data_IF_772337606354
#
_entry.id   IF_772337606354
#
_cell.length_a   1.000
_cell.length_b   1.000
_cell.length_c   1.000
_cell.angle_alpha   90.00
_cell.angle_beta   90.00
_cell.angle_gamma   90.00
#
_symmetry.space_group_name_H-M   'P 1'
#
loop_
_entity.id
_entity.type
_entity.pdbx_description
1 polymer ?
#
# COMPACT_ATOMS: atom_id res chain seq x y z
N UNK A 1 -0.41 18.57 12.91
CA UNK A 1 -1.68 18.15 12.25
C UNK A 1 -1.81 16.83 11.66
N UNK A 2 -2.84 15.76 12.26
CA UNK A 2 -3.01 14.76 11.65
C UNK A 2 -3.68 14.85 10.03
N UNK A 3 -3.50 14.23 9.20
CA UNK A 3 -3.49 14.08 7.99
C UNK A 3 -4.70 13.35 7.65
N UNK A 4 -5.88 13.65 6.72
CA UNK A 4 -6.93 12.67 7.03
C UNK A 4 -6.59 11.09 6.70
N UNK A 5 -5.35 10.43 6.00
CA UNK A 5 -4.72 9.58 5.57
C UNK A 5 -4.19 8.96 7.16
N UNK A 6 -3.79 9.64 8.50
CA UNK A 6 -3.56 8.98 9.52
C UNK A 6 -4.94 8.54 10.18
N UNK A 7 -5.74 9.64 10.33
CA UNK A 7 -6.83 9.25 11.01
C UNK A 7 -7.55 8.10 10.14
N UNK A 8 -7.26 8.02 9.14
CA UNK A 8 -8.31 6.60 7.97
C UNK A 8 -7.44 5.30 8.87
N UNK A 9 -6.21 5.06 8.80
CA UNK A 9 -5.01 4.51 9.25
C UNK A 9 -5.83 3.76 10.59
N UNK A 10 -5.46 4.82 11.61
CA UNK A 10 -5.81 5.18 13.50
C UNK A 10 -7.92 4.18 13.77
N UNK A 11 -8.28 4.66 12.60
CA UNK A 11 -9.82 4.29 13.18
C UNK A 11 -9.65 2.70 12.74
N UNK A 12 -9.01 2.59 11.29
CA UNK A 12 -8.86 0.85 10.61
C UNK A 12 -7.97 0.35 11.58
N UNK A 13 -7.45 0.72 12.13
CA UNK A 13 -6.08 -0.39 13.36
C UNK A 13 -7.21 -0.33 14.43
N UNK A 14 -8.26 0.32 14.93
CA UNK A 14 -8.91 0.38 15.75
C UNK A 14 -10.19 -0.85 15.60
N UNK A 15 -10.72 -0.87 14.36
CA UNK A 15 -11.23 -1.86 13.82
C UNK A 15 -11.03 -2.64 13.03
N UNK A 16 -9.59 -3.39 13.19
CA UNK A 16 -9.26 -4.56 13.05
C UNK A 16 -9.73 -5.80 12.95
N UNK A 17 -10.37 -6.18 14.24
CA UNK A 17 -11.02 -7.46 14.61
C UNK A 17 -12.59 -7.75 13.43
N UNK A 18 -13.16 -6.58 12.94
CA UNK A 18 -13.86 -6.33 11.76
C UNK A 18 -13.55 -7.88 10.97
N UNK A 19 -14.75 -8.47 10.39
CA UNK A 19 -14.11 -9.67 9.80
C UNK A 19 -13.99 -9.88 8.36
N UNK A 20 -14.61 -8.95 7.61
CA UNK A 20 -15.28 -8.81 6.38
C UNK A 20 -14.45 -8.90 5.72
N UNK A 21 -14.07 -9.44 4.60
CA UNK A 21 -12.97 -9.05 3.04
C UNK A 21 -14.02 -9.48 1.98
N UNK A 22 -13.19 -8.48 0.86
CA UNK A 22 -13.93 -8.17 -0.32
C UNK A 22 -12.62 -8.85 -1.57
N UNK A 23 -13.19 -9.32 -2.58
CA UNK A 23 -11.89 -9.00 -3.42
C UNK A 23 -12.05 -7.83 -4.22
N UNK A 24 -10.74 -7.28 -3.81
CA UNK A 24 -10.23 -6.15 -4.36
C UNK A 24 -10.23 -5.44 -6.20
N UNK A 25 -10.77 -7.01 -6.64
CA UNK A 25 -10.47 -7.07 -8.11
C UNK A 25 -12.20 -7.83 -8.69
N UNK A 26 -13.05 -7.71 -7.72
CA UNK A 26 -14.35 -7.87 -8.11
C UNK A 26 -14.85 -6.97 -9.44
N UNK A 27 -15.49 -7.09 -10.26
CA UNK A 27 -16.16 -6.15 -11.47
C UNK A 27 -16.99 -5.08 -10.62
N UNK A 28 -17.78 -5.40 -9.55
CA UNK A 28 -18.43 -4.37 -9.02
C UNK A 28 -18.00 -3.26 -8.60
N UNK A 29 -16.57 -3.29 -8.44
CA UNK A 29 -15.59 -1.88 -7.49
C UNK A 29 -14.84 -0.91 -9.24
N UNK A 30 -15.25 -1.88 -10.29
CA UNK A 30 -14.57 -0.92 -11.45
C UNK A 30 -14.84 -0.05 -11.37
N UNK A 31 -15.96 1.10 -11.43
CA UNK A 31 -16.79 2.38 -11.80
C UNK A 31 -18.17 2.05 -11.17
N UNK A 32 -18.30 1.71 -9.55
CA UNK A 32 -19.55 2.19 -9.13
C UNK A 32 -19.91 3.83 -8.84
N UNK A 33 -20.88 4.15 -8.52
CA UNK A 33 -21.71 5.05 -8.23
C UNK A 33 -21.25 5.84 -6.68
N UNK A 34 -20.89 4.77 -6.15
CA UNK A 34 -20.48 4.81 -4.48
C UNK A 34 -19.63 3.41 -3.83
N UNK A 35 -18.85 3.49 -4.46
CA UNK A 35 -17.60 2.68 -3.33
C UNK A 35 -18.04 2.11 -2.39
N UNK A 36 -18.22 3.19 -1.05
CA UNK A 36 -18.96 2.31 -0.30
C UNK A 36 -20.19 1.69 0.24
N UNK A 37 -21.03 2.21 -1.16
CA UNK A 37 -22.22 1.40 -1.15
C UNK A 37 -21.62 0.10 -2.06
N UNK A 38 -21.07 0.11 -3.31
CA UNK A 38 -20.27 -1.39 -3.46
C UNK A 38 -19.99 -2.25 -2.31
N UNK A 39 -19.09 -2.08 -1.67
CA UNK A 39 -18.40 -2.21 -0.47
C UNK A 39 -19.67 -3.16 0.65
N UNK A 40 -20.57 -2.43 0.80
CA UNK A 40 -21.19 -3.20 1.60
C UNK A 40 -22.52 -3.71 1.10
N UNK A 41 -22.71 -3.85 -0.41
CA UNK A 41 -23.19 -4.59 -1.08
C UNK A 41 -22.36 -5.96 -1.23
N UNK A 42 -21.42 -5.70 -1.25
CA UNK A 42 -20.61 -7.32 -1.91
C UNK A 42 -20.72 -7.81 -0.46
N UNK A 43 -20.07 -7.41 0.53
CA UNK A 43 -20.48 -7.81 2.11
C UNK A 43 -21.50 -8.50 2.15
N UNK A 44 -22.46 -7.69 2.12
CA UNK A 44 -24.30 -8.80 2.19
C UNK A 44 -24.74 -9.39 1.13
N UNK A 45 -23.91 -9.47 0.10
CA UNK A 45 -24.31 -10.44 -1.21
C UNK A 45 -23.30 -11.93 -0.99
N UNK A 46 -22.77 -11.82 -0.39
CA UNK A 46 -21.57 -13.03 0.31
C UNK A 46 -21.77 -13.42 1.70
N UNK A 47 -22.55 -12.94 2.42
CA UNK A 47 -23.23 -13.39 3.53
C UNK A 47 -22.42 -13.16 4.85
N UNK A 48 -21.50 -11.99 4.61
CA UNK A 48 -20.41 -11.01 5.70
C UNK A 48 -21.21 -10.03 6.37
N UNK A 49 -20.37 -9.66 7.25
CA UNK A 49 -21.27 -8.63 8.74
C UNK A 49 -20.71 -7.64 7.58
N UNK A 50 -21.82 -6.28 7.32
CA UNK A 50 -21.58 -5.52 6.48
C UNK A 50 -21.03 -4.17 7.69
N UNK A 51 -20.33 -3.73 6.62
CA UNK A 51 -19.64 -2.42 7.61
C UNK A 51 -20.49 -1.05 8.01
N UNK A 52 -20.48 -0.30 8.69
CA UNK A 52 -21.60 0.52 9.16
C UNK A 52 -20.18 1.57 9.90
N UNK A 53 -19.38 1.25 10.26
CA UNK A 53 -18.69 2.64 10.55
C UNK A 53 -17.39 3.16 9.39
N UNK A 54 -16.75 4.31 9.45
CA UNK A 54 -15.36 4.50 8.69
C UNK A 54 -14.38 3.75 8.69
N UNK A 55 -14.46 3.39 9.91
CA UNK A 55 -12.96 2.21 10.58
C UNK A 55 -13.59 1.23 10.47
N UNK A 56 -14.64 0.47 10.12
CA UNK A 56 -14.74 -0.89 9.54
C UNK A 56 -14.42 -0.55 7.71
N UNK A 57 -14.88 -0.06 7.42
CA UNK A 57 -15.02 0.14 6.02
C UNK A 57 -13.96 0.36 5.13
N UNK A 58 -12.83 1.11 6.31
CA UNK A 58 -11.69 1.30 5.97
C UNK A 58 -10.77 0.20 6.25
N UNK A 59 -11.06 -0.99 7.29
CA UNK A 59 -9.96 -1.68 7.60
C UNK A 59 -10.62 -3.08 6.50
N UNK A 60 -12.20 -3.04 6.08
CA UNK A 60 -12.14 -4.13 5.16
C UNK A 60 -11.37 -3.68 3.45
N UNK A 61 -11.37 -2.69 3.21
CA UNK A 61 -10.31 -2.09 2.27
C UNK A 61 -8.88 -2.18 2.14
N UNK A 62 -7.90 -1.80 3.90
CA UNK A 62 -6.86 -2.27 3.82
C UNK A 62 -6.75 -3.98 3.89
N UNK A 63 -7.54 -4.09 4.47
CA UNK A 63 -6.89 -5.85 4.62
C UNK A 63 -7.05 -6.38 3.74
N UNK A 64 -8.23 -5.85 2.71
CA UNK A 64 -8.16 -6.73 1.43
C UNK A 64 -7.64 -6.47 0.50
N UNK A 65 -6.75 -5.20 -0.08
CA UNK A 65 -5.86 -4.59 0.00
C UNK A 65 -4.79 -5.56 -0.11
N UNK A 66 -4.12 -5.41 0.85
CA UNK A 66 -3.00 -6.16 1.53
C UNK A 66 -3.22 -7.74 1.34
N UNK A 67 -4.33 -8.45 1.41
CA UNK A 67 -4.33 -9.86 1.22
C UNK A 67 -4.30 -9.78 -0.62
N UNK A 68 -4.72 -8.77 -1.16
CA UNK A 68 -4.25 -9.00 -2.65
C UNK A 68 -2.98 -8.93 -3.67
N UNK A 69 -2.16 -7.95 -2.32
CA UNK A 69 -1.19 -7.95 -2.31
C UNK A 69 -0.08 -8.79 -2.39
N UNK A 70 -0.29 -9.91 -1.43
CA UNK A 70 0.27 -10.99 -1.02
C UNK A 70 0.28 -12.30 -1.89
N UNK A 71 -1.19 -12.25 -2.75
CA UNK A 71 -1.46 -12.74 -3.75
C UNK A 71 -0.97 -12.48 -5.11
N UNK A 72 -0.72 -11.40 -5.51
CA UNK A 72 -0.25 -10.80 -6.11
C UNK A 72 1.78 -10.95 -6.37
N UNK A 73 2.37 -10.69 -5.04
CA UNK A 73 3.36 -10.97 -5.07
C UNK A 73 3.88 -12.34 -5.07
N UNK A 74 3.31 -13.54 -4.49
CA UNK A 74 3.30 -15.12 -4.63
C UNK A 74 2.94 -15.15 -6.45
N UNK A 75 2.29 -15.01 -7.03
CA UNK A 75 1.96 -14.60 -8.29
C UNK A 75 3.27 -14.32 -9.30
N UNK A 76 3.43 -13.33 -8.87
CA UNK A 76 4.82 -12.59 -9.23
C UNK A 76 5.93 -13.59 -8.86
N UNK A 77 6.24 -14.12 -7.87
CA UNK A 77 7.91 -15.08 -7.56
C UNK A 77 7.39 -16.55 -8.10
N UNK A 78 6.30 -16.84 -8.30
CA UNK A 78 6.07 -18.02 -9.34
C UNK A 78 6.12 -17.92 -10.70
N UNK A 79 6.06 -16.98 -11.39
CA UNK A 79 6.49 -16.63 -12.44
C UNK A 79 8.03 -16.14 -12.79
N UNK A 80 8.20 -15.53 -12.12
CA UNK A 80 9.77 -15.26 -12.22
C UNK A 80 10.78 -15.83 -11.84
N UNK A 81 10.03 -17.56 -11.46
CA UNK A 81 11.14 -18.48 -10.90
C UNK A 81 11.96 -17.94 -9.62
N UNK A 82 11.69 -16.81 -8.99
CA UNK A 82 13.06 -16.41 -7.90
C UNK A 82 11.74 -15.67 -6.52
N UNK A 83 12.47 -15.33 -5.36
CA UNK A 83 11.99 -14.69 -4.34
C UNK A 83 12.40 -13.32 -4.55
N UNK A 84 11.21 -12.40 -4.03
CA UNK A 84 12.01 -11.24 -3.35
C UNK A 84 12.07 -11.20 -1.81
N UNK A 85 13.01 -10.02 -1.69
CA UNK A 85 13.04 -9.73 -0.10
C UNK A 85 12.30 -8.80 0.36
N UNK A 86 12.27 -7.74 -0.54
CA UNK A 86 11.76 -6.18 -0.06
C UNK A 86 10.59 -5.76 -1.09
N UNK A 87 9.44 -5.04 -0.71
CA UNK A 87 8.47 -3.85 -1.79
C UNK A 87 8.64 -2.45 -1.87
N UNK A 88 8.87 -1.79 -2.42
CA UNK A 88 9.40 -0.52 -2.21
C UNK A 88 7.62 0.19 -2.75
N UNK A 89 7.42 0.53 -1.76
CA UNK A 89 5.61 1.70 -2.28
C UNK A 89 6.51 3.20 -1.80
N UNK A 90 5.87 3.87 -3.08
CA UNK A 90 6.80 5.26 -3.47
C UNK A 90 5.11 5.71 -3.84
N UNK A 91 4.99 7.33 -3.68
CA UNK A 91 4.44 8.46 -3.97
C UNK A 91 3.27 8.02 -2.74
N UNK A 92 1.81 8.46 -2.86
CA UNK A 92 0.78 8.75 -1.91
C UNK A 92 0.55 8.01 -0.96
N UNK A 93 1.02 6.62 -1.92
CA UNK A 93 0.54 5.28 -0.99
C UNK A 93 1.82 5.17 0.28
N UNK A 94 2.80 5.23 0.11
CA UNK A 94 3.83 5.29 1.30
C UNK A 94 3.24 6.05 2.27
N UNK A 95 2.57 7.22 2.68
CA UNK A 95 1.91 7.70 3.37
C UNK A 95 0.62 6.38 4.20
N UNK A 96 -0.11 5.83 4.15
CA UNK A 96 -0.59 4.61 4.68
C UNK A 96 -0.12 3.53 5.48
N UNK A 97 0.63 4.30 6.75
CA UNK A 97 1.28 3.79 7.46
C UNK A 97 0.83 2.12 7.98
N UNK A 98 -0.49 1.98 8.07
CA UNK A 98 -1.26 0.58 8.33
C UNK A 98 -1.30 0.18 7.60
N UNK A 99 -1.58 0.17 6.41
CA UNK A 99 -1.76 -0.55 4.97
C UNK A 99 -0.10 -1.00 4.91
N UNK A 100 0.70 -0.03 4.65
CA UNK A 100 2.03 -0.43 4.85
C UNK A 100 2.43 -1.59 5.47
N UNK A 101 1.78 -1.91 6.85
CA UNK A 101 2.37 -2.78 8.28
C UNK A 101 1.69 -3.81 7.64
N UNK A 102 0.05 -3.82 7.08
CA UNK A 102 -0.63 -4.81 6.95
C UNK A 102 0.16 -5.73 5.50
N UNK A 103 0.80 -4.56 4.65
CA UNK A 103 1.12 -5.54 3.29
C UNK A 103 2.61 -6.16 3.72
N UNK A 104 3.01 -5.75 4.44
CA UNK A 104 4.65 -6.42 4.95
C UNK A 104 3.73 -7.59 5.70
N UNK A 105 2.79 -7.96 6.37
CA UNK A 105 2.40 -9.00 7.22
C UNK A 105 1.93 -10.18 5.93
N UNK A 106 1.09 -9.35 5.53
CA UNK A 106 0.28 -10.49 4.21
C UNK A 106 1.68 -10.77 3.36
N UNK A 107 2.69 -10.19 2.65
CA UNK A 107 3.48 -10.46 1.81
C UNK A 107 4.67 -11.70 2.96
N UNK A 108 5.03 -11.57 4.00
CA UNK A 108 6.07 -11.81 4.20
C UNK A 108 7.39 -11.21 4.01
N UNK A 109 7.09 -9.73 3.80
CA UNK A 109 8.80 -9.09 3.18
C UNK A 109 8.45 -7.87 3.28
N UNK A 110 9.74 -7.42 3.95
CA UNK A 110 10.09 -5.92 4.29
C UNK A 110 9.74 -4.96 3.10
N UNK A 111 8.76 -4.13 3.67
CA UNK A 111 8.36 -3.06 3.13
C UNK A 111 9.05 -2.06 3.44
N UNK A 112 9.35 -0.84 2.08
CA UNK A 112 10.10 0.21 2.49
C UNK A 112 9.28 1.14 2.06
N UNK A 113 8.68 2.34 2.12
CA UNK A 113 7.44 3.68 2.20
C UNK A 113 8.14 4.88 1.92
N UNK A 114 7.70 5.28 0.70
CA UNK A 114 8.97 6.35 0.43
C UNK A 114 9.77 6.39 -0.45
N UNK A 115 9.93 7.88 -1.42
CA UNK A 115 9.74 9.27 -0.78
C UNK A 115 7.68 9.26 -1.53
N UNK A 116 7.34 9.99 -0.63
CA UNK A 116 5.81 10.66 -1.05
C UNK A 116 5.64 10.83 -3.04
N UNK A 117 6.84 11.77 -2.89
CA UNK A 117 6.78 12.67 -4.59
C UNK A 117 7.89 11.95 -5.39
N UNK A 118 7.77 10.70 -5.25
CA UNK A 118 8.92 10.17 -5.98
C UNK A 118 8.72 10.44 -7.60
N UNK A 119 7.80 10.36 -7.94
CA UNK A 119 7.58 11.26 -9.96
C UNK A 119 8.46 12.17 -10.05
N UNK A 120 8.83 13.78 -8.85
CA UNK A 120 9.02 14.51 -9.16
C UNK A 120 10.44 14.86 -9.02
N UNK A 121 10.72 13.71 -8.09
CA UNK A 121 12.16 13.28 -7.48
C UNK A 121 12.94 12.72 -8.52
N UNK A 122 12.42 11.64 -9.35
CA UNK A 122 12.68 10.68 -10.17
C UNK A 122 13.29 11.98 -11.87
N UNK A 123 12.32 12.94 -11.62
CA UNK A 123 12.80 13.75 -12.70
C UNK A 123 13.75 14.42 -12.74
N UNK A 124 13.70 15.13 -10.79
CA UNK A 124 15.01 16.02 -10.64
C UNK A 124 16.36 15.23 -11.11
N UNK A 125 16.22 13.66 -10.31
CA UNK A 125 17.61 13.00 -10.55
C UNK A 125 17.71 12.85 -11.98
N UNK A 126 16.79 12.81 -12.80
CA UNK A 126 17.39 12.31 -13.95
C UNK A 126 17.83 13.45 -14.68
N UNK A 127 17.74 14.86 -14.37
CA UNK A 127 18.21 16.13 -15.05
C UNK A 127 19.34 16.29 -14.08
N UNK A 128 19.61 16.05 -13.04
CA UNK A 128 21.10 15.89 -12.38
C UNK A 128 22.12 15.05 -13.14
N UNK A 129 21.82 14.02 -13.53
CA UNK A 129 22.65 12.70 -13.82
C UNK A 129 22.94 13.43 -15.51
N UNK A 130 22.17 14.05 -16.07
CA UNK A 130 22.34 14.60 -17.22
C UNK A 130 22.93 15.80 -17.70
N UNK A 131 23.14 16.61 -16.18
CA UNK A 131 23.74 17.79 -15.77
C UNK A 131 25.24 17.72 -15.12
N UNK A 132 25.60 15.89 -14.94
CA UNK A 132 26.67 15.34 -14.42
C UNK A 132 26.98 15.95 -13.31
N UNK A 133 25.56 16.50 -12.46
CA UNK A 133 26.09 16.38 -10.84
C UNK A 133 25.93 15.25 -10.61
N UNK A 134 25.04 14.24 -10.66
CA UNK A 134 25.30 12.47 -10.43
C UNK A 134 26.12 11.69 -11.00
N UNK A 135 26.67 11.09 -11.14
CA UNK A 135 27.71 9.97 -11.75
C UNK A 135 26.44 9.09 -12.69
N UNK A 136 25.57 8.20 -12.05
CA UNK A 136 24.70 7.38 -12.58
C UNK A 136 22.92 7.35 -11.36
N UNK A 137 23.09 6.21 -11.62
CA UNK A 137 21.70 5.82 -11.53
C UNK A 137 21.69 5.41 -9.65
N UNK A 138 22.87 4.88 -9.25
CA UNK A 138 23.13 4.51 -7.79
C UNK A 138 23.51 6.06 -7.46
N UNK A 139 24.23 6.45 -7.65
CA UNK A 139 24.69 7.81 -7.02
C UNK A 139 22.88 8.77 -6.64
N UNK A 140 21.90 8.67 -8.17
CA UNK A 140 20.72 9.24 -7.66
C UNK A 140 20.00 8.53 -6.64
N UNK A 141 19.86 7.15 -6.56
CA UNK A 141 19.82 6.54 -5.29
C UNK A 141 20.16 6.60 -3.98
N UNK A 142 20.96 6.92 -3.91
CA UNK A 142 21.72 7.33 -2.54
C UNK A 142 21.52 8.46 -2.60
N UNK A 143 21.45 9.34 -2.73
CA UNK A 143 21.28 10.96 -2.89
C UNK A 143 19.88 10.78 -1.96
N UNK A 144 18.36 10.29 -2.58
CA UNK A 144 17.33 9.86 -2.46
C UNK A 144 17.19 9.40 -0.79
N UNK A 145 17.98 8.69 -0.56
CA UNK A 145 18.20 7.84 0.74
C UNK A 145 18.59 8.64 1.64
N UNK A 146 19.41 9.75 1.33
CA UNK A 146 20.32 10.48 2.21
C UNK A 146 19.05 12.08 2.49
N UNK A 147 18.54 12.30 1.45
CA UNK A 147 17.64 13.38 1.36
C UNK A 147 16.11 13.29 1.92
N UNK A 148 15.46 12.06 1.69
CA UNK A 148 14.49 11.85 1.94
C UNK A 148 14.21 10.56 3.30
N UNK A 149 13.25 10.79 4.38
CA UNK A 149 12.92 9.75 5.18
C UNK A 149 11.88 8.20 4.41
N UNK A 150 13.05 7.16 4.17
CA UNK A 150 12.36 6.11 4.21
C UNK A 150 11.80 4.88 5.03
N UNK A 151 10.25 5.07 5.55
CA UNK A 151 9.77 3.68 6.80
C UNK A 151 10.18 2.88 6.43
N UNK A 152 10.13 1.84 7.30
CA UNK A 152 10.55 0.64 6.86
C UNK A 152 9.82 -0.17 8.03
N UNK A 153 8.49 -1.20 7.59
CA UNK A 153 8.04 -2.28 7.88
C UNK A 153 8.58 -3.37 7.81
N UNK A 154 8.47 -4.10 8.84
CA UNK A 154 8.66 -5.98 8.94
C UNK A 154 7.73 -6.48 9.17
N UNK A 155 7.58 -8.33 8.77
CA UNK A 155 6.31 -8.78 8.85
C UNK A 155 6.21 -8.88 10.32
N UNK A 156 5.16 -8.86 11.19
CA UNK A 156 4.93 -9.25 12.43
C UNK A 156 5.18 -11.15 12.11
N UNK A 157 5.74 -11.29 13.47
CA UNK A 157 6.13 -12.75 13.76
C UNK A 157 4.71 -13.42 14.22
#
# INVERSE_FOLDING_TARGET
MHTLFAQLCDMAEESKEFPSRVDVNDQSFLSPDSMVEAIRQYCHKTGQPVPESVGELTSVVYRSLAQSYGETVRGLEKIAGKTYDSIHIIGGGSNAAYLNQLTADATGKTVYAGPGEATAIGNLLAQMIYAEELTDLKSARQCVRDSFEIKTFVPAK
#
